data_IF_308315976636
#
_entry.id   IF_308315976636
#
_cell.length_a   1.000
_cell.length_b   1.000
_cell.length_c   1.000
_cell.angle_alpha   90.00
_cell.angle_beta   90.00
_cell.angle_gamma   90.00
#
_symmetry.space_group_name_H-M   'P 1'
#
loop_
_entity.id
_entity.type
_entity.pdbx_description
1 polymer ?
#
# COMPACT_ATOMS: atom_id res chain seq x y z
N UNK A 1 14.65 22.72 7.78
CA UNK A 1 13.12 23.59 8.05
C UNK A 1 12.96 23.66 9.46
N UNK A 2 13.27 24.43 9.96
CA UNK A 2 12.70 25.20 11.18
C UNK A 2 10.91 25.04 11.11
N UNK A 3 10.86 23.84 11.92
CA UNK A 3 9.30 23.58 12.45
C UNK A 3 8.83 24.68 13.59
N UNK A 4 9.07 25.37 13.94
CA UNK A 4 9.24 26.60 15.02
C UNK A 4 8.02 27.28 14.96
N UNK A 5 7.06 27.38 13.82
CA UNK A 5 5.75 27.43 13.92
C UNK A 5 4.95 26.72 14.46
N UNK A 6 4.00 26.84 15.28
CA UNK A 6 2.93 25.97 16.12
C UNK A 6 1.97 26.04 15.22
N UNK A 7 1.49 24.66 15.07
CA UNK A 7 1.00 24.09 14.00
C UNK A 7 -0.49 24.72 14.73
N UNK A 8 -0.91 25.02 12.99
CA UNK A 8 -2.31 25.93 13.23
C UNK A 8 -3.56 24.85 13.82
N UNK A 9 -4.69 25.08 14.04
CA UNK A 9 -6.09 24.19 14.24
C UNK A 9 -6.35 23.38 13.09
N UNK A 10 -6.24 24.04 11.95
CA UNK A 10 -6.46 23.67 10.71
C UNK A 10 -5.47 21.62 10.16
N UNK A 11 -4.33 22.40 10.62
CA UNK A 11 -3.37 21.72 10.41
C UNK A 11 -3.74 20.72 11.41
N UNK A 12 -3.63 20.47 12.56
CA UNK A 12 -3.58 19.88 13.43
C UNK A 12 -5.21 18.76 12.81
N UNK A 13 -6.26 19.44 12.90
CA UNK A 13 -7.78 18.66 12.62
C UNK A 13 -7.48 18.28 10.87
N UNK A 14 -6.77 18.52 9.77
CA UNK A 14 -6.10 17.95 8.88
C UNK A 14 -5.24 16.50 9.67
N UNK A 15 -4.14 16.66 9.89
CA UNK A 15 -3.74 15.33 10.68
C UNK A 15 -4.84 14.52 11.24
N UNK A 16 -5.52 14.81 12.16
CA UNK A 16 -6.45 14.04 12.99
C UNK A 16 -7.87 13.21 11.60
N UNK A 17 -8.33 14.05 11.02
CA UNK A 17 -9.30 13.16 9.54
C UNK A 17 -8.29 12.41 9.08
N UNK A 18 -6.97 12.89 8.50
CA UNK A 18 -6.07 11.77 7.59
C UNK A 18 -5.81 10.52 8.39
N UNK A 19 -5.97 10.31 9.63
CA UNK A 19 -5.85 9.06 10.72
C UNK A 19 -6.92 8.78 10.58
N UNK A 20 -8.21 9.42 11.15
CA UNK A 20 -9.24 8.61 10.88
C UNK A 20 -10.21 8.16 9.37
N UNK A 21 -9.57 8.80 8.70
CA UNK A 21 -9.77 8.22 7.25
C UNK A 21 -8.96 6.79 7.10
N UNK A 22 -7.81 6.67 7.52
CA UNK A 22 -6.76 5.44 7.46
C UNK A 22 -7.58 4.21 8.31
N UNK A 23 -8.11 4.73 9.30
CA UNK A 23 -8.43 3.55 10.59
C UNK A 23 -9.92 3.59 9.67
N UNK A 24 -10.75 4.06 9.46
CA UNK A 24 -12.09 4.06 8.63
C UNK A 24 -11.69 2.66 7.57
N UNK A 25 -10.12 2.96 6.64
CA UNK A 25 -10.51 2.12 5.25
C UNK A 25 -9.74 0.95 5.82
N UNK A 26 -9.19 0.80 6.52
CA UNK A 26 -8.44 -0.73 7.45
C UNK A 26 -9.52 -1.22 7.88
N UNK A 27 -10.47 -0.72 8.63
CA UNK A 27 -11.60 -1.00 9.40
C UNK A 27 -12.58 -1.72 8.14
N UNK A 28 -12.55 -1.30 7.13
CA UNK A 28 -13.09 -1.44 6.15
C UNK A 28 -12.42 -3.02 5.51
N UNK A 29 -11.48 -2.69 5.33
CA UNK A 29 -10.25 -3.86 5.03
C UNK A 29 -10.23 -4.95 5.96
N UNK A 30 -10.84 -4.85 7.18
CA UNK A 30 -10.90 -5.57 8.04
C UNK A 30 -12.22 -6.71 7.86
N UNK A 31 -13.15 -5.94 7.80
CA UNK A 31 -14.27 -6.56 7.70
C UNK A 31 -14.51 -7.17 5.86
N UNK A 32 -14.10 -6.72 5.22
CA UNK A 32 -13.63 -7.52 3.76
C UNK A 32 -12.98 -8.92 4.13
N UNK A 33 -11.76 -8.63 4.56
CA UNK A 33 -11.12 -9.89 5.07
C UNK A 33 -11.75 -11.32 5.43
N UNK A 34 -12.62 -10.77 6.62
CA UNK A 34 -13.44 -11.70 7.47
C UNK A 34 -14.74 -12.07 6.64
N UNK A 35 -15.03 -10.96 5.30
CA UNK A 35 -16.10 -11.64 4.80
C UNK A 35 -15.93 -12.20 3.46
N UNK A 36 -14.66 -12.33 2.97
CA UNK A 36 -14.27 -12.84 2.17
C UNK A 36 -14.52 -14.30 2.41
N UNK A 37 -14.21 -15.16 3.37
CA UNK A 37 -14.25 -16.35 4.16
C UNK A 37 -15.96 -16.89 3.69
N UNK A 38 -16.88 -16.46 3.13
CA UNK A 38 -18.13 -16.38 3.81
C UNK A 38 -18.74 -16.43 2.18
N UNK A 39 -20.50 -16.68 1.69
CA UNK A 39 -20.77 -16.68 0.72
C UNK A 39 -20.79 -14.69 0.35
N UNK A 40 -20.06 -14.93 -1.34
CA UNK A 40 -20.22 -13.44 -1.27
C UNK A 40 -21.11 -13.00 -1.58
N UNK A 41 -21.17 -11.25 -1.47
CA UNK A 41 -22.15 -10.72 -1.27
C UNK A 41 -22.48 -9.32 -2.23
N UNK A 42 -23.11 -8.15 -3.11
CA UNK A 42 -23.32 -7.15 -3.69
C UNK A 42 -21.99 -6.23 -3.02
N UNK A 43 -22.50 -6.62 -1.83
CA UNK A 43 -22.06 -4.84 -1.05
C UNK A 43 -20.65 -5.07 -0.86
N UNK A 44 -19.70 -6.34 -0.83
CA UNK A 44 -18.31 -6.76 -0.52
C UNK A 44 -17.85 -6.20 -1.65
N UNK A 45 -18.11 -6.06 -2.91
CA UNK A 45 -17.50 -5.81 -4.17
C UNK A 45 -17.87 -4.00 -4.10
N UNK A 46 -19.12 -3.79 -3.64
CA UNK A 46 -18.98 -2.30 -4.02
C UNK A 46 -17.99 -1.85 -2.56
N UNK A 47 -18.00 -2.05 -1.42
CA UNK A 47 -17.32 -1.44 -0.42
C UNK A 47 -15.94 -1.81 -0.84
N UNK A 48 -15.41 -2.92 -1.44
CA UNK A 48 -13.94 -2.88 -1.96
C UNK A 48 -13.49 -2.09 -3.11
N UNK A 49 -14.85 -1.57 -3.61
CA UNK A 49 -14.29 -0.92 -4.94
C UNK A 49 -14.24 0.81 -4.26
N UNK A 50 -14.95 0.87 -3.20
CA UNK A 50 -14.63 2.39 -2.05
C UNK A 50 -13.49 2.16 -1.92
N UNK A 51 -13.09 1.31 -0.98
CA UNK A 51 -11.58 1.31 -0.63
C UNK A 51 -10.82 1.74 -1.25
N UNK A 52 -10.64 0.96 -2.49
CA UNK A 52 -10.01 0.92 -3.63
C UNK A 52 -10.03 2.84 -4.48
N UNK A 53 -10.96 3.22 -4.65
CA UNK A 53 -10.97 4.61 -4.86
C UNK A 53 -10.60 5.20 -4.05
N UNK A 54 -10.72 5.12 -2.69
CA UNK A 54 -10.13 6.37 -1.50
C UNK A 54 -8.71 6.43 -1.52
N UNK A 55 -8.18 5.31 -1.72
CA UNK A 55 -6.21 4.44 -2.39
C UNK A 55 -5.99 5.30 -3.15
N UNK A 56 -6.79 5.07 -4.36
CA UNK A 56 -6.76 6.11 -5.81
C UNK A 56 -6.07 7.44 -5.45
N UNK A 57 -7.12 8.30 -4.25
CA UNK A 57 -7.15 9.63 -4.10
C UNK A 57 -5.98 10.09 -3.09
N UNK A 58 -5.69 8.92 -2.06
CA UNK A 58 -4.67 9.11 -1.34
C UNK A 58 -3.34 9.00 -2.18
N UNK A 59 -2.93 7.78 -3.19
CA UNK A 59 -1.74 8.10 -3.90
C UNK A 59 -1.70 9.04 -4.80
N UNK A 60 -2.50 9.41 -5.11
CA UNK A 60 -2.67 10.43 -6.06
C UNK A 60 -1.49 11.90 -5.61
N UNK A 61 -2.18 12.18 -4.47
CA UNK A 61 -1.90 13.18 -3.32
C UNK A 61 -0.43 12.84 -2.53
N UNK A 62 -0.46 11.66 -2.49
CA UNK A 62 1.04 11.22 -2.09
C UNK A 62 2.17 11.23 -3.32
N UNK A 63 1.96 10.62 -4.09
CA UNK A 63 3.11 10.58 -4.92
C UNK A 63 3.06 11.87 -5.77
N UNK A 64 2.56 13.09 -6.23
CA UNK A 64 2.23 14.10 -6.12
C UNK A 64 3.12 14.67 -5.83
N UNK A 65 3.35 14.65 -4.01
CA UNK A 65 4.49 15.21 -3.17
C UNK A 65 5.98 14.73 -3.72
N UNK A 66 5.99 13.76 -4.12
CA UNK A 66 6.96 13.30 -4.30
C UNK A 66 7.82 13.56 -5.69
N UNK A 67 6.97 13.70 -6.25
CA UNK A 67 7.26 14.46 -7.61
C UNK A 67 7.70 16.06 -7.53
N UNK A 68 7.27 15.92 -6.76
CA UNK A 68 7.29 17.98 -6.75
C UNK A 68 8.71 18.13 -5.72
N UNK A 69 8.95 17.06 -4.57
CA UNK A 69 10.33 17.37 -4.08
C UNK A 69 11.50 17.11 -5.22
N UNK A 70 11.45 15.87 -5.81
CA UNK A 70 12.15 15.77 -7.36
C UNK A 70 12.21 16.88 -7.95
N UNK A 71 11.23 17.86 -8.23
CA UNK A 71 11.21 18.81 -9.39
C UNK A 71 12.04 20.06 -8.66
N UNK A 72 11.67 20.20 -7.29
CA UNK A 72 12.54 21.24 -6.39
C UNK A 72 13.74 20.48 -6.24
N UNK A 73 14.07 19.54 -5.86
CA UNK A 73 15.86 19.16 -5.66
C UNK A 73 16.41 19.41 -6.93
N UNK A 74 16.09 19.22 -8.37
CA UNK A 74 16.49 19.49 -9.49
C UNK A 74 17.20 21.10 -9.68
N UNK A 75 16.31 21.43 -8.59
CA UNK A 75 16.39 23.42 -9.15
C UNK A 75 17.72 23.35 -7.52
N UNK A 76 17.62 23.10 -6.46
CA UNK A 76 18.00 22.77 -4.78
C UNK A 76 18.89 21.73 -4.54
N UNK A 77 19.69 20.94 -5.34
CA UNK A 77 20.03 20.30 -4.82
C UNK A 77 21.16 19.70 -3.69
N UNK A 78 21.30 21.32 -3.38
CA UNK A 78 22.15 21.71 -1.25
C UNK A 78 20.95 21.91 -0.55
N UNK A 79 19.69 22.36 -0.86
CA UNK A 79 18.65 22.42 -0.17
C UNK A 79 18.08 21.71 0.50
N UNK A 80 17.16 21.69 1.64
CA UNK A 80 16.91 20.85 2.64
C UNK A 80 15.55 19.92 1.66
N UNK A 81 14.90 19.01 1.76
CA UNK A 81 13.28 18.39 1.17
C UNK A 81 12.57 19.37 1.14
N UNK A 82 11.93 20.11 0.38
CA UNK A 82 10.76 21.03 0.09
C UNK A 82 9.60 20.59 0.07
N UNK A 83 8.57 20.95 1.11
CA UNK A 83 7.03 20.14 0.89
C UNK A 83 6.67 21.51 0.26
N UNK A 84 4.82 20.88 -0.15
CA UNK A 84 3.94 21.10 -0.46
C UNK A 84 3.79 22.15 0.75
N UNK A 85 2.68 23.72 0.57
CA UNK A 85 2.04 23.98 1.77
C UNK A 85 1.53 23.20 2.89
N UNK A 86 0.33 22.23 2.02
CA UNK A 86 -0.61 21.40 2.53
C UNK A 86 0.36 20.03 3.40
N UNK A 87 1.41 19.45 2.47
CA UNK A 87 2.12 18.36 3.26
C UNK A 87 2.88 18.70 4.61
N UNK A 88 3.80 20.56 4.12
CA UNK A 88 3.79 20.75 5.53
C UNK A 88 3.40 21.11 6.52
N UNK A 89 2.14 21.48 6.40
CA UNK A 89 1.14 21.59 7.30
C UNK A 89 0.51 20.65 8.38
N UNK A 90 0.18 19.40 7.00
CA UNK A 90 -0.51 18.07 7.67
C UNK A 90 0.80 17.22 8.86
N UNK A 91 2.58 17.63 8.34
CA UNK A 91 3.19 17.43 8.89
C UNK A 91 3.76 17.73 10.55
N UNK A 92 3.49 19.15 10.26
CA UNK A 92 3.50 20.12 11.36
C UNK A 92 2.05 19.91 12.53
N UNK A 93 1.04 19.68 11.84
CA UNK A 93 -0.32 18.86 12.57
C UNK A 93 0.10 17.57 13.14
N UNK A 94 0.70 16.46 12.52
CA UNK A 94 1.24 15.34 12.93
C UNK A 94 2.37 15.55 14.19
N UNK A 95 3.19 16.75 14.07
CA UNK A 95 4.60 16.78 15.03
C UNK A 95 4.12 17.53 16.48
N UNK A 96 3.09 17.42 16.61
CA UNK A 96 2.39 17.80 17.56
C UNK A 96 2.25 17.01 18.88
N UNK A 97 2.40 15.30 17.83
CA UNK A 97 2.13 14.31 19.07
C UNK A 97 3.80 14.73 19.66
N UNK A 98 5.25 15.17 19.11
CA UNK A 98 6.24 15.64 20.53
C UNK A 98 6.94 16.88 19.02
N UNK A 99 6.87 17.84 19.98
CA UNK A 99 6.74 19.32 19.38
C UNK A 99 8.80 18.57 19.37
N UNK A 100 9.28 18.24 20.16
CA UNK A 100 10.76 18.74 21.08
C UNK A 100 11.49 17.50 19.11
N UNK A 101 10.81 17.24 18.52
CA UNK A 101 11.34 15.55 17.73
C UNK A 101 10.49 15.76 16.13
N UNK A 102 11.31 17.02 15.39
CA UNK A 102 10.48 17.58 14.39
C UNK A 102 10.35 16.12 13.27
N UNK A 103 11.05 15.72 13.29
CA UNK A 103 11.00 14.06 12.00
C UNK A 103 10.06 13.58 12.32
N UNK A 104 9.39 13.73 13.31
CA UNK A 104 8.44 12.45 13.52
C UNK A 104 6.94 12.79 13.05
N UNK A 105 6.81 14.00 12.70
CA UNK A 105 5.62 14.75 12.12
C UNK A 105 5.63 14.20 10.78
N UNK A 106 6.85 14.43 9.94
CA UNK A 106 7.38 13.61 8.72
C UNK A 106 6.86 12.42 8.72
N UNK A 107 7.95 11.47 9.48
CA UNK A 107 7.14 10.10 9.29
C UNK A 107 6.07 9.37 9.96
N UNK A 108 5.33 10.21 10.32
CA UNK A 108 3.81 10.15 10.56
C UNK A 108 3.08 10.27 9.45
N UNK A 109 3.29 11.11 8.39
CA UNK A 109 2.78 11.83 7.65
C UNK A 109 2.77 10.83 6.57
N UNK A 110 4.12 10.19 6.10
CA UNK A 110 4.55 9.32 5.71
C UNK A 110 3.64 7.73 5.59
N UNK A 111 3.76 7.52 7.33
CA UNK A 111 3.07 6.03 7.29
C UNK A 111 1.83 6.18 7.21
N UNK A 112 1.13 7.11 7.03
CA UNK A 112 -0.43 7.03 7.24
C UNK A 112 -0.67 7.69 5.61
N UNK A 113 -0.15 8.04 5.12
CA UNK A 113 -0.21 8.56 3.20
C UNK A 113 0.44 6.76 2.91
N UNK A 114 1.30 6.05 3.30
CA UNK A 114 1.52 4.65 2.69
C UNK A 114 0.42 3.76 3.43
N UNK A 115 -0.17 3.71 4.35
CA UNK A 115 -1.08 2.70 4.56
C UNK A 115 -2.46 2.97 3.98
N UNK A 116 -2.68 4.36 3.66
CA UNK A 116 -3.92 4.38 2.73
C UNK A 116 -3.81 3.74 1.38
N UNK A 117 -2.60 4.07 0.96
CA UNK A 117 -2.43 3.77 -0.53
C UNK A 117 -2.17 1.72 -0.08
N UNK A 118 -1.82 1.88 1.29
CA UNK A 118 -1.96 -0.23 1.15
C UNK A 118 -3.27 -0.68 1.04
N UNK A 119 -4.37 -0.16 1.92
CA UNK A 119 -5.53 -0.66 1.96
C UNK A 119 -6.19 -0.55 0.52
N UNK A 120 -5.89 0.60 -0.39
CA UNK A 120 -6.15 0.22 -1.43
C UNK A 120 -5.93 -0.79 -2.23
N UNK A 121 -4.86 -1.13 -2.35
CA UNK A 121 -3.92 -2.10 -3.09
C UNK A 121 -4.60 -3.65 -2.62
N UNK A 122 -4.71 -3.15 -0.67
CA UNK A 122 -5.72 -4.73 -0.24
C UNK A 122 -7.26 -5.08 -0.65
N UNK A 123 -7.14 -3.81 -0.95
CA UNK A 123 -8.91 -3.88 -1.82
C UNK A 123 -9.41 -4.79 -2.89
N UNK A 124 -7.79 -4.57 -3.71
CA UNK A 124 -7.51 -5.13 -5.02
C UNK A 124 -7.40 -6.72 -4.83
N UNK A 125 -6.63 -6.68 -3.67
CA UNK A 125 -6.55 -8.44 -3.77
C UNK A 125 -7.57 -8.81 -3.62
N UNK A 126 -7.81 -8.12 -2.17
CA UNK A 126 -9.73 -9.12 -1.60
C UNK A 126 -10.84 -9.30 -2.50
N UNK A 127 -11.18 -8.18 -3.32
CA UNK A 127 -11.83 -7.94 -4.46
C UNK A 127 -11.78 -8.88 -5.82
N UNK A 128 -10.47 -9.66 -5.76
CA UNK A 128 -10.20 -10.51 -6.94
C UNK A 128 -9.81 -11.80 -6.17
N UNK A 129 -9.91 -12.15 -4.74
CA UNK A 129 -9.34 -13.41 -3.95
C UNK A 129 -9.88 -14.57 -4.89
N UNK A 130 -10.97 -14.42 -4.81
CA UNK A 130 -11.89 -15.43 -6.23
C UNK A 130 -11.75 -15.74 -7.27
N UNK A 131 -10.76 -14.97 -8.04
CA UNK A 131 -10.72 -14.84 -9.52
C UNK A 131 -9.08 -15.32 -9.88
N UNK A 132 -8.82 -16.43 -9.62
CA UNK A 132 -7.30 -16.71 -9.43
C UNK A 132 -7.14 -16.68 -10.58
N UNK A 133 -7.17 -16.66 -11.83
CA UNK A 133 -6.62 -16.67 -13.26
C UNK A 133 -6.48 -14.77 -13.30
N UNK A 134 -6.91 -14.41 -12.72
CA UNK A 134 -6.72 -12.92 -12.50
C UNK A 134 -5.64 -11.96 -12.70
N UNK A 135 -5.05 -10.96 -13.40
CA UNK A 135 -3.93 -10.47 -13.74
C UNK A 135 -4.14 -9.65 -12.54
N UNK A 136 -5.73 -8.64 -12.63
CA UNK A 136 -5.50 -8.23 -11.44
C UNK A 136 -5.58 -8.51 -9.93
N UNK A 137 -5.22 -9.72 -9.35
CA UNK A 137 -5.19 -10.32 -8.36
C UNK A 137 -3.55 -10.67 -8.27
N UNK A 138 -2.58 -10.89 -9.69
CA UNK A 138 -1.44 -10.90 -9.79
C UNK A 138 -1.17 -9.39 -9.62
N UNK A 139 -1.02 -8.49 -9.89
CA UNK A 139 -0.49 -6.92 -9.46
C UNK A 139 -0.69 -6.83 -7.92
N UNK A 140 -2.50 -7.06 -8.01
CA UNK A 140 -2.43 -6.13 -6.33
C UNK A 140 -1.78 -6.86 -5.54
N UNK A 141 -1.98 -8.40 -5.40
CA UNK A 141 -0.31 -9.18 -4.49
C UNK A 141 0.74 -8.95 -4.46
N UNK A 142 1.46 -8.36 -5.77
CA UNK A 142 2.68 -7.87 -5.45
C UNK A 142 2.54 -6.74 -5.38
N UNK A 143 1.72 -5.77 -5.42
CA UNK A 143 1.56 -4.39 -5.35
C UNK A 143 1.53 -4.75 -3.42
N UNK A 144 0.90 -5.20 -2.67
CA UNK A 144 0.43 -5.46 -1.41
C UNK A 144 2.14 -5.71 -0.60
N UNK A 145 2.51 -6.52 -1.77
CA UNK A 145 3.97 -6.92 -1.09
C UNK A 145 4.84 -5.94 -0.94
N UNK A 146 5.66 -5.12 -1.87
CA UNK A 146 6.29 -4.00 -2.42
C UNK A 146 5.34 -2.96 -1.58
N UNK A 147 4.27 -2.57 -1.37
CA UNK A 147 3.74 -1.71 -0.43
C UNK A 147 3.74 -1.60 1.55
N UNK A 148 4.07 -3.17 1.20
CA UNK A 148 4.11 -3.87 2.36
C UNK A 148 5.25 -3.53 3.22
N UNK A 149 6.33 -4.13 2.82
CA UNK A 149 7.71 -3.51 2.66
C UNK A 149 8.32 -2.23 3.19
N UNK A 150 7.76 -1.53 2.09
CA UNK A 150 7.57 -0.32 1.83
C UNK A 150 6.94 0.70 3.04
N UNK A 151 5.88 0.01 3.66
CA UNK A 151 4.82 1.07 4.98
C UNK A 151 5.98 0.08 6.20
N UNK A 152 6.15 -1.32 6.14
CA UNK A 152 7.24 -1.52 7.10
C UNK A 152 8.69 -0.72 7.27
N UNK A 153 8.96 0.07 6.46
CA UNK A 153 10.14 0.35 6.43
C UNK A 153 9.52 2.13 7.39
N UNK A 154 8.69 2.57 6.90
CA UNK A 154 8.15 3.53 7.40
C UNK A 154 8.22 3.70 8.81
N UNK A 155 6.92 2.32 9.17
CA UNK A 155 6.93 2.17 10.63
C UNK A 155 8.18 2.11 11.59
N UNK A 156 9.26 1.52 11.04
CA UNK A 156 10.26 1.39 11.49
C UNK A 156 11.11 2.64 12.08
N UNK A 157 11.34 3.50 10.56
CA UNK A 157 11.41 5.38 10.71
C UNK A 157 10.62 5.88 11.93
N UNK A 158 9.63 5.73 12.10
CA UNK A 158 8.56 6.12 12.59
C UNK A 158 9.16 5.72 14.19
N UNK A 159 9.00 4.34 14.98
CA UNK A 159 8.70 4.04 15.72
C UNK A 159 10.33 4.12 16.71
N UNK A 160 11.19 4.15 15.70
CA UNK A 160 12.61 4.40 15.72
C UNK A 160 13.41 6.05 16.17
N UNK A 161 12.46 7.47 15.21
CA UNK A 161 12.10 8.67 16.01
C UNK A 161 11.28 9.02 17.22
N UNK A 162 10.38 7.70 16.82
CA UNK A 162 9.56 8.15 18.60
C UNK A 162 10.43 7.64 19.89
N UNK A 163 11.42 6.65 19.46
CA UNK A 163 11.85 6.48 20.75
C UNK A 163 13.20 7.02 20.68
N UNK A 164 13.42 8.04 20.08
CA UNK A 164 14.43 9.33 20.78
C UNK A 164 15.77 8.74 19.32
N UNK A 165 15.93 7.79 18.88
CA UNK A 165 16.96 7.95 18.05
C UNK A 165 16.86 8.69 16.39
N UNK A 166 17.64 8.43 16.07
CA UNK A 166 17.58 8.59 14.15
C UNK A 166 16.76 7.74 13.55
N UNK A 167 16.09 8.40 12.51
CA UNK A 167 15.45 7.32 11.68
C UNK A 167 16.44 5.94 10.77
N UNK A 168 15.51 4.76 11.21
CA UNK A 168 16.57 3.69 10.71
C UNK A 168 15.51 2.69 9.76
N UNK A 169 15.90 2.71 8.38
CA UNK A 169 15.27 2.24 7.48
C UNK A 169 16.00 2.50 5.97
N UNK A 170 15.77 1.31 4.98
CA UNK A 170 16.27 1.62 3.63
C UNK A 170 16.80 3.41 3.09
N UNK A 171 15.67 3.65 3.14
CA UNK A 171 15.69 5.52 2.94
C UNK A 171 17.01 6.15 3.90
N UNK A 172 17.20 5.46 5.03
CA UNK A 172 18.01 6.11 5.63
C UNK A 172 19.94 5.03 5.71
N UNK A 173 20.01 3.98 4.78
CA UNK A 173 20.78 2.87 5.11
C UNK A 173 21.14 2.66 6.01
N UNK A 174 19.78 1.71 6.61
CA UNK A 174 19.84 1.59 7.91
C UNK A 174 20.27 2.74 9.37
N UNK A 175 20.22 4.25 8.81
CA UNK A 175 20.53 5.11 9.67
C UNK A 175 21.78 5.03 9.71
N UNK A 176 22.99 5.26 8.70
CA UNK A 176 24.39 4.97 8.57
C UNK A 176 24.34 6.62 7.63
N UNK A 177 23.44 7.03 7.30
CA UNK A 177 23.50 8.31 6.43
C UNK A 177 23.21 9.45 7.51
N UNK A 178 24.58 10.39 7.14
CA UNK A 178 24.78 11.67 8.29
C UNK A 178 23.69 12.46 7.69
N UNK A 179 23.24 13.11 8.66
CA UNK A 179 21.87 14.47 8.24
C UNK A 179 23.10 15.52 6.84
N UNK A 180 22.15 15.56 5.65
CA UNK A 180 22.93 16.73 5.19
C UNK A 180 22.24 16.46 4.01
N UNK A 181 22.66 17.34 2.90
CA UNK A 181 22.30 17.35 1.21
C UNK A 181 22.70 15.69 0.78
N UNK A 182 23.18 14.60 1.36
CA UNK A 182 23.76 13.45 0.46
C UNK A 182 22.52 12.91 1.34
N UNK A 183 22.37 12.80 2.55
CA UNK A 183 20.94 12.02 3.15
C UNK A 183 19.62 12.68 2.58
N UNK A 184 19.92 13.99 2.41
CA UNK A 184 18.34 14.33 1.34
C UNK A 184 18.03 13.67 0.31
N UNK A 185 19.07 13.45 -0.71
CA UNK A 185 19.31 13.61 -1.65
C UNK A 185 19.20 11.95 -1.85
N UNK A 186 19.57 11.14 -1.49
CA UNK A 186 18.73 10.09 -0.80
C UNK A 186 17.59 9.63 -1.04
N UNK A 187 17.45 10.08 0.19
CA UNK A 187 15.70 9.67 0.90
C UNK A 187 14.79 10.23 -0.12
N UNK A 188 15.14 11.37 -0.70
CA UNK A 188 13.67 11.91 -1.99
C UNK A 188 13.66 11.21 -3.40
N UNK A 189 15.56 10.55 -3.63
CA UNK A 189 14.90 9.52 -4.82
C UNK A 189 14.61 8.00 -4.50
N UNK A 190 15.01 7.81 -3.06
CA UNK A 190 14.55 6.22 -2.81
C UNK A 190 12.89 6.50 -2.67
N UNK A 191 12.07 7.20 -1.84
CA UNK A 191 11.08 7.19 -1.68
C UNK A 191 10.08 7.96 -3.22
N UNK A 192 10.68 8.55 -3.87
CA UNK A 192 10.36 9.08 -5.69
C UNK A 192 10.13 7.59 -5.98
N UNK A 193 11.08 6.52 -6.24
CA UNK A 193 11.27 5.44 -6.98
C UNK A 193 10.54 4.57 -6.69
N UNK A 194 10.16 4.28 -4.98
CA UNK A 194 9.40 3.33 -4.67
C UNK A 194 7.71 3.69 -5.37
N UNK A 195 7.76 5.04 -4.75
CA UNK A 195 6.42 5.31 -5.15
C UNK A 195 6.29 5.50 -6.99
N UNK A 196 6.64 5.76 -7.38
CA UNK A 196 6.96 5.58 -9.39
C UNK A 196 6.34 4.05 -9.47
N UNK A 197 7.63 3.05 -8.49
CA UNK A 197 6.98 1.37 -8.75
C UNK A 197 5.56 1.35 -8.30
N UNK A 198 5.32 1.07 -7.14
CA UNK A 198 3.92 1.19 -6.64
C UNK A 198 2.91 2.01 -7.36
N UNK A 199 2.85 2.85 -7.64
CA UNK A 199 1.60 3.71 -8.09
C UNK A 199 1.80 3.09 -9.51
N UNK A 200 3.13 2.64 -10.38
CA UNK A 200 2.40 1.77 -11.74
C UNK A 200 1.84 0.71 -11.34
N UNK A 201 2.31 -0.41 -10.14
CA UNK A 201 1.82 -1.43 -10.01
C UNK A 201 0.39 -1.30 -9.90
N UNK A 202 -0.27 -0.21 -9.23
CA UNK A 202 -1.51 0.18 -8.99
C UNK A 202 -2.11 0.10 -9.87
N UNK A 203 -1.27 1.36 -10.98
CA UNK A 203 -2.52 1.39 -12.41
C UNK A 203 -2.65 0.28 -13.36
N UNK A 204 -1.66 -0.67 -13.53
CA UNK A 204 -1.64 -1.88 -14.05
C UNK A 204 -2.80 -3.01 -12.98
N UNK A 205 -2.74 -2.94 -11.63
CA UNK A 205 -4.05 -3.67 -11.03
C UNK A 205 -4.94 -3.34 -11.79
N UNK A 206 -5.35 -1.70 -11.53
CA UNK A 206 -6.54 -1.02 -11.82
C UNK A 206 -7.35 -1.23 -13.04
N UNK A 207 -6.45 -1.41 -14.09
CA UNK A 207 -6.54 -1.48 -15.86
C UNK A 207 -6.93 -2.63 -15.74
N UNK A 208 -6.48 -3.61 -15.35
CA UNK A 208 -6.65 -5.44 -15.29
C UNK A 208 -8.11 -5.27 -14.76
N UNK A 209 -8.50 -4.87 -13.57
CA UNK A 209 -9.57 -4.62 -12.49
C UNK A 209 -10.73 -4.46 -13.52
N UNK A 210 -10.75 -3.30 -13.95
CA UNK A 210 -11.44 -2.55 -15.10
C UNK A 210 -12.03 -3.72 -16.39
N UNK A 211 -10.72 -3.95 -16.78
CA UNK A 211 -11.00 -5.07 -18.06
C UNK A 211 -11.61 -6.32 -17.59
N UNK A 212 -11.41 -7.19 -16.41
CA UNK A 212 -11.28 -8.06 -16.23
C UNK A 212 -12.58 -7.92 -15.04
N UNK A 213 -13.48 -6.80 -15.16
CA UNK A 213 -14.52 -6.57 -14.11
C UNK A 213 -16.03 -7.76 -14.12
N UNK A 214 -15.93 -7.86 -15.15
CA UNK A 214 -17.19 -8.79 -15.68
C UNK A 214 -16.89 -10.33 -14.49
N UNK A 215 -15.96 -10.68 -15.25
CA UNK A 215 -15.75 -11.99 -14.07
C UNK A 215 -15.76 -11.53 -13.06
N UNK A 216 -14.56 -10.76 -12.37
CA UNK A 216 -14.44 -10.59 -10.81
C UNK A 216 -15.50 -10.52 -10.50
N UNK A 217 -17.01 -9.80 -10.97
CA UNK A 217 -18.17 -9.50 -10.24
C UNK A 217 -18.41 -9.90 -10.26
N UNK A 218 -19.13 -11.01 -11.27
CA UNK A 218 -20.03 -12.07 -11.33
C UNK A 218 -20.13 -12.92 -10.04
N UNK A 219 -19.22 -13.08 -9.32
CA UNK A 219 -19.62 -13.91 -8.13
C UNK A 219 -20.27 -13.52 -6.94
N UNK A 220 -20.15 -12.27 -6.99
CA UNK A 220 -20.52 -11.48 -5.89
C UNK A 220 -22.13 -11.06 -6.32
N UNK A 221 -22.93 -11.24 -7.83
CA UNK A 221 -24.13 -10.85 -8.18
C UNK A 221 -24.68 -11.99 -8.17
N UNK A 222 -24.51 -13.13 -8.45
CA UNK A 222 -24.83 -14.54 -8.04
C UNK A 222 -24.49 -15.54 -7.61
N UNK A 223 -24.65 -15.59 -6.27
CA UNK A 223 -23.40 -16.42 -5.22
C UNK A 223 -23.93 -17.99 -5.58
N UNK A 224 -25.08 -18.09 -5.99
CA UNK A 224 -25.81 -19.41 -5.80
C UNK A 224 -24.75 -20.37 -7.47
N UNK A 225 -24.82 -19.13 -8.09
CA UNK A 225 -23.96 -19.93 -9.60
C UNK A 225 -22.56 -19.98 -9.56
N UNK A 226 -21.89 -19.55 -8.31
CA UNK A 226 -20.60 -19.89 -8.04
C UNK A 226 -20.20 -20.93 -7.35
N UNK A 227 -21.04 -21.77 -7.29
CA UNK A 227 -20.48 -23.53 -6.62
C UNK A 227 -19.44 -23.82 -7.88
N UNK A 228 -18.40 -24.23 -7.48
CA UNK A 228 -17.07 -24.77 -8.00
C UNK A 228 -17.97 -26.22 -9.14
N UNK A 229 -18.36 -26.48 -9.78
CA UNK A 229 -18.18 -27.80 -10.28
C UNK A 229 -16.97 -28.39 -10.48
N UNK A 230 -17.23 -28.85 -9.02
CA UNK A 230 -15.87 -30.10 -9.20
C UNK A 230 -15.76 -30.74 -10.57
N UNK A 231 -14.37 -30.42 -10.79
CA UNK A 231 -14.32 -31.51 -12.15
C UNK A 231 -14.70 -32.88 -11.88
N UNK A 232 -15.66 -33.65 -12.44
CA UNK A 232 -15.52 -34.85 -12.16
C UNK A 232 -14.50 -35.60 -12.15
N UNK A 233 -13.80 -36.09 -10.99
CA UNK A 233 -12.61 -36.83 -10.86
C UNK A 233 -12.39 -37.57 -12.27
N UNK A 234 -11.00 -37.19 -13.16
CA UNK A 234 -11.35 -37.80 -14.23
C UNK A 234 -10.60 -40.04 -13.47
N UNK A 235 -12.03 -40.30 -14.00
CA UNK A 235 -11.98 -41.57 -13.96
C UNK A 235 -10.24 -42.59 -13.26
N UNK A 236 -9.54 -42.63 -12.53
CA UNK A 236 -8.30 -43.42 -12.37
C UNK A 236 -8.61 -44.48 -13.01
N UNK A 237 -8.32 -44.40 -14.26
CA UNK A 237 -8.02 -45.36 -15.28
C UNK A 237 -6.75 -46.77 -14.20
N UNK A 238 -7.45 -47.62 -13.51
CA UNK A 238 -6.55 -48.73 -13.10
C UNK A 238 -5.70 -49.25 -14.15
N UNK A 239 -4.71 -48.78 -14.53
CA UNK A 239 -3.94 -49.28 -15.50
C UNK A 239 -2.27 -50.12 -14.52
N UNK A 240 -2.85 -50.68 -13.81
CA UNK A 240 -1.54 -51.53 -12.96
C UNK A 240 -0.16 -51.89 -14.44
N UNK A 241 1.36 -51.24 -14.33
CA UNK A 241 2.13 -52.21 -15.19
C UNK A 241 2.56 -53.52 -14.78
N UNK A 242 2.10 -53.90 -15.64
CA UNK A 242 2.59 -55.70 -15.34
C UNK A 242 3.95 -55.44 -15.80
N UNK A 243 4.52 -55.88 -14.19
CA UNK A 243 5.93 -56.19 -14.17
C UNK A 243 6.16 -57.86 -14.80
N UNK A 244 6.56 -57.69 -16.22
CA UNK A 244 7.31 -59.14 -16.30
C UNK A 244 8.38 -59.50 -15.55
N UNK A 245 8.44 -60.96 -15.04
CA UNK A 245 9.50 -61.36 -14.02
C UNK A 245 10.29 -62.24 -15.77
N UNK A 246 11.59 -61.56 -15.58
CA UNK A 246 12.64 -62.23 -16.49
C UNK A 246 13.10 -63.08 -15.80
N UNK A 247 12.99 -64.42 -15.48
CA UNK A 247 13.59 -65.69 -15.94
C UNK A 247 14.84 -65.75 -16.54
N UNK A 248 16.15 -66.21 -16.35
CA UNK A 248 16.95 -67.20 -16.65
C UNK A 248 18.09 -66.18 -17.09
N UNK A 249 19.32 -66.52 -18.02
CA UNK A 249 20.00 -67.85 -17.62
C UNK A 249 21.63 -67.23 -16.60
#
# INVERSE_FOLDING_TARGET
MNHTAEATGLEILGAILMVAWMVVMWAAVGVLAVAVRKPLRPWMFRTALGVIALGVVAQIGHFQEHVAQVGYWIQHPNSPAWMTPWGTGLANGFGRVDHMKPALGMELLHLVGNFHFLAGLVGIALVTHHALESKARKWGRMGVLMQGIHGLEHLALTLTVAFGTKAIGLSTIFGLLDPGPGAATYRIWWHFLANVIGTTIFAVALYHLWRERAVIEAPFRTPAAAKPKRAPAAAEGSGAPAFAAVTEA
#
